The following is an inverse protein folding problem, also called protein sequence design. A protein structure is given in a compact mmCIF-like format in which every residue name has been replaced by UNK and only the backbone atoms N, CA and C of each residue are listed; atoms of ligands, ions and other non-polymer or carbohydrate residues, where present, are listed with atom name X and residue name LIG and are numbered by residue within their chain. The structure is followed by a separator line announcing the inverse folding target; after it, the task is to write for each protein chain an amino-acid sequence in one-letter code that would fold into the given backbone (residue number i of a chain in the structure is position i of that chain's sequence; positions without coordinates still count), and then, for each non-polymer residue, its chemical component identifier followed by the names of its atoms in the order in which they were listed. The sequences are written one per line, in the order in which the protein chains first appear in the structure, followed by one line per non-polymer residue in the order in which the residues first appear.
data_IF_676623821097
#
_entry.id   IF_676623821097
#
_cell.length_a   1.000
_cell.length_b   1.000
_cell.length_c   1.000
_cell.angle_alpha   90.00
_cell.angle_beta   90.00
_cell.angle_gamma   90.00
#
_symmetry.space_group_name_H-M   'P 1'
#
loop_
_entity.id
_entity.type
_entity.pdbx_description
1 polymer ?
#
# COMPACT_ATOMS: atom_id res chain seq x y z
N UNK A 1 4.88 2.56 -27.21
CA UNK A 1 6.24 2.18 -26.29
C UNK A 1 6.89 3.44 -26.76
N UNK A 2 7.45 4.38 -25.63
CA UNK A 2 8.97 5.12 -25.75
C UNK A 2 9.82 3.50 -25.79
N UNK A 3 10.68 4.47 -26.59
CA UNK A 3 12.00 3.72 -26.51
C UNK A 3 12.65 4.26 -24.96
N UNK A 4 12.91 3.51 -24.13
CA UNK A 4 13.84 3.70 -23.04
C UNK A 4 15.53 3.65 -23.45
N UNK A 5 16.05 4.95 -22.88
CA UNK A 5 17.47 4.47 -22.92
C UNK A 5 17.92 3.29 -21.57
N UNK A 6 18.10 1.82 -21.77
CA UNK A 6 18.36 1.22 -20.99
C UNK A 6 19.92 1.05 -20.76
N UNK A 7 20.03 1.48 -19.40
CA UNK A 7 21.61 0.47 -19.09
C UNK A 7 21.43 -0.54 -18.61
N UNK A 8 22.69 -1.20 -19.38
CA UNK A 8 23.01 -2.77 -19.07
C UNK A 8 24.40 -2.37 -18.20
N UNK A 9 23.52 -3.67 -16.89
CA UNK A 9 24.29 -3.92 -15.76
C UNK A 9 24.35 -5.15 -15.71
N UNK A 10 25.54 -6.01 -15.90
CA UNK A 10 25.50 -7.01 -16.11
C UNK A 10 24.77 -7.97 -16.92
N UNK A 11 24.13 -7.04 -18.04
CA UNK A 11 22.97 -8.14 -18.35
C UNK A 11 21.69 -7.86 -18.14
N UNK A 12 21.84 -7.08 -17.34
CA UNK A 12 20.25 -6.44 -16.51
C UNK A 12 20.02 -5.11 -17.12
N UNK A 13 18.35 -4.92 -17.01
CA UNK A 13 18.01 -3.85 -18.13
C UNK A 13 17.72 -2.70 -16.42
N UNK A 14 18.63 -1.74 -16.53
CA UNK A 14 18.23 -0.78 -15.91
C UNK A 14 17.61 0.71 -16.17
N UNK A 15 16.30 -0.04 -15.80
CA UNK A 15 15.40 1.53 -16.48
C UNK A 15 14.58 2.27 -15.34
N UNK A 16 15.97 2.82 -15.42
CA UNK A 16 15.78 4.59 -13.84
C UNK A 16 14.83 5.55 -14.62
N UNK A 17 13.74 5.84 -13.89
CA UNK A 17 12.94 7.15 -13.89
C UNK A 17 14.19 8.20 -13.73
N UNK A 18 14.62 8.90 -13.88
CA UNK A 18 15.39 10.05 -13.63
C UNK A 18 14.84 11.70 -13.27
N UNK A 19 13.26 11.46 -13.27
CA UNK A 19 12.59 12.29 -12.88
C UNK A 19 12.79 12.41 -11.01
N UNK A 20 13.46 13.70 -10.71
CA UNK A 20 13.60 14.53 -9.58
C UNK A 20 12.23 14.62 -8.85
N UNK A 21 11.89 13.89 -7.60
CA UNK A 21 11.47 13.94 -5.91
C UNK A 21 10.60 15.49 -6.45
N UNK A 22 9.74 16.33 -6.07
CA UNK A 22 9.29 17.44 -6.12
C UNK A 22 7.78 17.56 -5.50
N UNK A 23 8.39 18.59 -3.96
CA UNK A 23 7.05 18.20 -2.91
C UNK A 23 6.61 19.61 -3.58
N UNK A 24 5.26 19.87 -2.90
CA UNK A 24 3.98 21.22 -3.43
C UNK A 24 3.50 21.25 -2.00
N UNK A 25 2.30 22.47 -2.11
CA UNK A 25 1.27 22.28 -1.39
C UNK A 25 0.34 22.19 -2.12
N UNK A 26 -0.93 20.92 -2.21
CA UNK A 26 -2.16 21.19 -2.62
C UNK A 26 -3.18 21.84 -2.10
N UNK A 27 -4.27 21.83 -2.62
CA UNK A 27 -5.66 21.79 -1.81
C UNK A 27 -6.42 20.39 -3.11
N UNK A 28 -7.04 19.48 -2.05
CA UNK A 28 -7.58 18.45 -2.55
C UNK A 28 -8.83 17.89 -1.69
N UNK A 29 -9.74 17.86 -2.45
CA UNK A 29 -11.62 17.97 -1.81
C UNK A 29 -11.59 18.56 -0.72
N UNK A 30 -11.05 20.05 -0.98
CA UNK A 30 -10.89 20.91 0.46
C UNK A 30 -10.30 20.86 1.78
N UNK A 31 -9.17 20.01 1.15
CA UNK A 31 -8.46 20.22 2.41
C UNK A 31 -6.48 20.71 1.76
N UNK A 32 -5.94 20.93 2.78
CA UNK A 32 -4.52 20.98 2.36
C UNK A 32 -3.95 20.03 2.53
N UNK A 33 -2.92 20.03 1.66
CA UNK A 33 -2.21 18.66 1.65
C UNK A 33 -0.70 19.11 1.12
N UNK A 34 0.51 18.81 1.75
CA UNK A 34 1.51 18.38 1.46
C UNK A 34 1.90 17.13 -0.31
N UNK A 35 2.10 17.08 -1.06
CA UNK A 35 2.17 16.20 -2.43
C UNK A 35 3.42 16.20 -2.64
N UNK A 36 4.13 15.05 -2.49
CA UNK A 36 5.60 14.65 -3.25
C UNK A 36 5.53 13.91 -4.69
N UNK A 37 5.37 14.13 -5.66
CA UNK A 37 5.72 13.85 -6.80
C UNK A 37 7.04 13.12 -7.29
N UNK A 38 6.73 11.77 -7.88
CA UNK A 38 7.79 11.26 -8.01
C UNK A 38 8.98 10.66 -6.27
N UNK A 39 8.00 10.18 -5.36
CA UNK A 39 8.64 10.12 -4.20
C UNK A 39 9.20 8.59 -3.87
N UNK A 40 8.88 7.74 -4.88
CA UNK A 40 10.17 6.65 -5.19
C UNK A 40 11.36 6.94 -5.88
N UNK A 41 11.80 7.52 -6.00
CA UNK A 41 13.13 8.57 -6.22
C UNK A 41 14.08 9.07 -4.98
N UNK A 42 13.21 9.00 -3.72
CA UNK A 42 13.91 9.29 -3.03
C UNK A 42 13.97 7.93 -1.56
N UNK A 43 14.84 8.15 -0.78
CA UNK A 43 14.73 7.21 0.11
C UNK A 43 14.02 7.34 1.23
N UNK A 44 13.16 6.30 1.36
CA UNK A 44 12.13 6.16 2.17
C UNK A 44 12.28 6.67 3.09
N UNK A 45 11.17 6.94 3.74
CA UNK A 45 11.10 8.29 5.22
C UNK A 45 9.84 7.39 6.18
N UNK A 46 10.17 7.81 7.45
CA UNK A 46 8.95 7.17 8.17
C UNK A 46 7.59 8.51 8.45
N UNK A 47 6.68 8.21 8.48
CA UNK A 47 5.47 8.97 8.68
C UNK A 47 4.47 8.67 10.01
N UNK A 48 3.78 8.98 10.24
CA UNK A 48 2.46 8.86 11.21
C UNK A 48 1.42 9.53 11.13
N UNK A 49 0.50 8.48 10.99
CA UNK A 49 -1.15 9.07 11.35
C UNK A 49 -1.89 9.16 12.29
N UNK A 50 -2.48 10.88 12.88
CA UNK A 50 -2.46 10.87 14.03
C UNK A 50 -3.87 10.12 13.98
N UNK A 51 -4.43 9.56 15.50
CA UNK A 51 -5.87 9.11 15.48
C UNK A 51 -6.38 10.02 17.04
N UNK A 52 -7.39 9.95 17.06
CA UNK A 52 -7.71 10.48 18.03
C UNK A 52 -8.38 9.33 19.43
N UNK A 53 -8.46 8.54 19.28
CA UNK A 53 -8.66 6.99 19.57
C UNK A 53 -6.98 6.56 20.05
N UNK A 54 -7.30 5.65 20.61
CA UNK A 54 -6.33 4.43 21.10
C UNK A 54 -4.92 3.77 19.85
N UNK A 55 -5.09 4.09 19.27
CA UNK A 55 -4.77 3.42 17.41
C UNK A 55 -3.69 3.97 17.08
N UNK A 56 -2.66 3.26 17.15
CA UNK A 56 -1.61 4.22 16.10
C UNK A 56 -1.17 3.42 14.73
N UNK A 57 -0.82 4.53 14.25
CA UNK A 57 -0.43 3.75 12.52
C UNK A 57 0.83 4.51 12.40
N UNK A 58 1.59 3.88 11.72
CA UNK A 58 2.97 4.19 11.03
C UNK A 58 3.48 3.67 9.71
N UNK A 59 4.05 4.48 9.23
CA UNK A 59 3.70 4.50 7.48
C UNK A 59 5.32 4.51 7.15
N UNK A 60 5.83 3.94 5.97
CA UNK A 60 6.85 4.62 5.27
C UNK A 60 6.61 4.99 4.16
N UNK A 61 7.14 5.75 3.43
CA UNK A 61 6.48 6.51 2.03
C UNK A 61 6.58 5.95 1.02
N UNK A 62 7.16 4.58 0.83
CA UNK A 62 7.29 3.45 -0.03
C UNK A 62 6.07 2.42 0.14
N UNK A 63 5.17 2.54 1.36
CA UNK A 63 3.82 2.07 1.35
C UNK A 63 4.12 0.94 3.03
N UNK A 64 5.46 0.62 3.54
CA UNK A 64 5.47 -0.03 4.19
C UNK A 64 4.70 0.65 5.60
N UNK A 65 4.06 -0.71 6.51
CA UNK A 65 3.07 -0.27 7.24
C UNK A 65 2.76 -0.94 8.79
N UNK A 66 3.25 -0.66 9.73
CA UNK A 66 2.97 -1.49 11.26
C UNK A 66 2.12 -0.18 11.79
N UNK A 67 0.83 -0.94 12.52
CA UNK A 67 -0.34 -0.22 12.74
C UNK A 67 -0.72 -1.20 14.37
N UNK A 68 -1.52 -0.56 15.18
CA UNK A 68 -2.62 -1.44 16.02
C UNK A 68 -2.78 -0.69 16.93
N UNK A 69 -3.16 -1.19 18.02
CA UNK A 69 -4.29 -0.30 19.43
C UNK A 69 -3.41 -0.16 20.57
N UNK A 70 -2.93 0.45 21.36
CA UNK A 70 -2.68 0.92 22.64
C UNK A 70 -0.90 0.94 22.59
N UNK A 71 -0.89 -0.82 22.21
CA UNK A 71 0.83 -0.71 22.25
C UNK A 71 0.79 -1.97 21.54
N UNK A 72 2.30 -2.15 21.14
CA UNK A 72 2.40 -3.84 20.52
C UNK A 72 2.54 -4.80 19.91
N UNK A 73 1.58 -5.36 21.47
CA UNK A 73 0.65 -6.35 21.44
C UNK A 73 -0.38 -6.99 20.92
N UNK A 74 -0.88 -5.38 20.63
CA UNK A 74 -2.18 -5.02 19.95
C UNK A 74 -1.89 -4.95 18.75
N UNK A 75 -0.92 -5.30 18.05
CA UNK A 75 -0.62 -5.09 16.66
C UNK A 75 -1.89 -5.93 15.45
N UNK A 76 -1.98 -4.86 14.36
CA UNK A 76 -2.81 -5.18 13.43
C UNK A 76 -2.30 -5.76 12.39
N UNK A 77 -0.58 -5.53 12.22
CA UNK A 77 0.20 -6.05 11.69
C UNK A 77 1.18 -7.21 12.07
N UNK A 78 2.15 -7.84 11.70
CA UNK A 78 3.45 -8.32 12.34
C UNK A 78 4.38 -7.15 12.29
N UNK A 79 4.31 -7.08 13.77
CA UNK A 79 5.01 -5.67 14.71
C UNK A 79 6.23 -5.51 13.61
N UNK A 80 6.67 -4.65 13.37
CA UNK A 80 7.92 -4.28 13.05
C UNK A 80 8.34 -3.06 13.47
N UNK A 81 9.96 -2.42 13.67
CA UNK A 81 10.39 -1.25 14.34
C UNK A 81 10.81 -0.29 13.14
N UNK A 82 10.58 0.72 13.19
CA UNK A 82 10.50 1.95 12.24
C UNK A 82 11.50 1.86 11.22
N UNK A 83 12.85 1.28 11.64
CA UNK A 83 13.72 1.01 10.69
C UNK A 83 13.61 -0.23 9.69
N UNK A 84 12.60 -0.87 10.31
CA UNK A 84 12.39 -2.41 9.61
C UNK A 84 11.00 -2.12 8.38
N UNK A 85 10.32 -0.90 8.92
CA UNK A 85 8.99 -0.63 8.37
C UNK A 85 9.19 -0.52 6.38
N UNK A 86 9.96 0.11 6.21
CA UNK A 86 10.60 -0.23 4.64
C UNK A 86 10.33 -1.33 3.68
N UNK A 87 10.89 -2.42 4.51
CA UNK A 87 11.47 -3.98 4.29
C UNK A 87 9.83 -5.12 3.92
N UNK A 88 8.67 -4.12 4.49
CA UNK A 88 7.79 -5.31 4.63
C UNK A 88 6.59 -4.94 3.24
N UNK A 89 6.76 -3.43 2.87
CA UNK A 89 6.07 -3.50 1.82
C UNK A 89 5.25 -4.70 0.83
N UNK A 90 6.21 -5.51 0.45
CA UNK A 90 5.48 -6.61 -0.34
C UNK A 90 4.54 -7.86 0.34
N UNK A 91 4.80 -7.99 1.37
CA UNK A 91 4.08 -8.99 2.45
C UNK A 91 3.13 -8.61 3.48
N UNK A 92 2.72 -6.87 3.26
CA UNK A 92 2.02 -6.27 4.90
C UNK A 92 1.17 -5.35 4.00
N UNK A 93 0.14 -5.00 4.88
CA UNK A 93 -0.76 -3.79 4.10
C UNK A 93 -1.22 -3.99 3.18
N UNK A 94 -1.55 -2.82 2.32
CA UNK A 94 -2.03 -2.26 0.75
C UNK A 94 -1.24 -3.76 0.32
N UNK A 95 -2.18 -4.09 -0.98
CA UNK A 95 -2.14 -5.10 -1.56
C UNK A 95 -3.05 -5.01 -2.89
N UNK A 96 -2.50 -4.92 -4.49
CA UNK A 96 -3.76 -4.81 -5.29
C UNK A 96 -2.83 -5.01 -6.77
N UNK A 97 -3.89 -6.18 -7.55
CA UNK A 97 -3.57 -6.53 -8.73
C UNK A 97 -4.49 -6.03 -9.81
N UNK A 98 -3.98 -6.03 -11.28
CA UNK A 98 -4.98 -5.68 -11.60
C UNK A 98 -4.53 -6.40 -13.20
N UNK A 99 -5.72 -6.79 -13.95
CA UNK A 99 -5.22 -7.78 -15.28
C UNK A 99 -6.06 -6.54 -16.43
N UNK A 100 -5.51 -5.56 -16.62
CA UNK A 100 -5.76 -4.60 -17.55
C UNK A 100 -6.06 -5.08 -19.40
N UNK A 101 -7.22 -5.04 -19.66
CA UNK A 101 -7.80 -5.55 -21.25
C UNK A 101 -7.85 -4.15 -21.99
N UNK A 102 -6.61 -4.73 -23.24
CA UNK A 102 -6.74 -3.61 -24.23
C UNK A 102 -6.36 -4.29 -25.42
N UNK A 103 -8.05 -4.24 -26.37
CA UNK A 103 -7.72 -5.50 -27.56
C UNK A 103 -7.95 -6.72 -26.69
N UNK A 104 -7.13 -7.49 -27.49
CA UNK A 104 -6.65 -8.94 -27.38
C UNK A 104 -5.41 -9.03 -26.26
N UNK A 105 -5.08 -7.99 -25.87
CA UNK A 105 -4.06 -8.33 -25.19
C UNK A 105 -4.14 -7.99 -23.46
N UNK A 106 -3.44 -8.77 -22.53
CA UNK A 106 -3.72 -8.34 -20.95
C UNK A 106 -2.36 -7.95 -20.68
N UNK A 107 -2.45 -7.17 -19.76
CA UNK A 107 -1.68 -6.67 -18.95
C UNK A 107 -1.74 -6.88 -17.80
N UNK A 108 -0.62 -7.52 -16.60
CA UNK A 108 -0.25 -7.20 -15.32
C UNK A 108 0.08 -6.44 -15.25
N UNK A 109 -0.77 -5.68 -13.71
CA UNK A 109 0.05 -4.29 -13.07
C UNK A 109 -0.26 -4.37 -11.64
N UNK A 110 0.57 -4.41 -10.96
CA UNK A 110 0.67 -4.77 -9.53
C UNK A 110 1.16 -3.03 -9.16
N UNK A 111 0.94 -2.36 -8.74
CA UNK A 111 0.93 -0.90 -8.32
C UNK A 111 2.08 -0.75 -6.77
N UNK A 112 2.70 0.05 -6.92
CA UNK A 112 3.72 0.19 -5.74
C UNK A 112 4.35 -1.51 -5.43
N UNK A 113 4.63 -2.28 -6.20
CA UNK A 113 5.82 -3.01 -5.91
C UNK A 113 7.01 -3.18 -6.45
N UNK A 114 7.90 -3.20 -5.79
CA UNK A 114 9.20 -2.94 -6.84
C UNK A 114 10.03 -4.29 -7.48
N UNK A 115 8.80 -5.27 -7.34
CA UNK A 115 9.46 -6.43 -8.07
C UNK A 115 8.66 -5.74 -9.50
N UNK A 116 7.97 -5.26 -9.67
CA UNK A 116 7.66 -4.39 -11.26
C UNK A 116 7.99 -3.31 -11.55
N UNK A 117 9.17 -2.79 -10.66
CA UNK A 117 9.89 -1.83 -11.00
C UNK A 117 10.46 -1.90 -12.60
N UNK A 118 9.92 -0.44 -13.45
CA UNK A 118 10.78 -0.24 -14.74
C UNK A 118 9.97 -1.22 -15.94
N UNK A 119 8.79 -1.99 -15.60
CA UNK A 119 8.15 -2.61 -16.44
C UNK A 119 7.44 -1.34 -17.19
N UNK A 120 6.67 -0.78 -16.52
CA UNK A 120 5.90 0.64 -16.96
C UNK A 120 6.27 1.70 -16.77
N UNK A 121 5.87 3.00 -17.23
CA UNK A 121 6.46 3.91 -17.00
C UNK A 121 5.21 4.76 -16.14
N UNK A 122 5.66 4.93 -14.52
CA UNK A 122 4.80 4.96 -13.63
C UNK A 122 5.44 6.03 -13.08
N UNK A 123 4.62 7.20 -12.88
CA UNK A 123 4.83 7.98 -11.41
C UNK A 123 4.17 7.82 -10.11
N UNK A 124 4.66 7.56 -9.25
CA UNK A 124 4.60 7.62 -7.56
C UNK A 124 4.42 8.83 -6.86
N UNK A 125 3.16 8.78 -6.47
CA UNK A 125 2.89 10.14 -5.70
C UNK A 125 2.28 10.11 -4.08
N UNK A 126 3.05 10.60 -3.45
CA UNK A 126 2.66 10.81 -1.72
C UNK A 126 1.77 12.14 -1.49
N UNK A 127 0.60 12.16 -0.90
CA UNK A 127 0.11 13.16 -0.18
C UNK A 127 -0.17 12.83 1.49
N UNK A 128 0.30 14.17 2.42
CA UNK A 128 0.04 13.96 3.31
C UNK A 128 -0.84 14.90 4.18
N UNK A 129 -2.26 15.32 4.47
CA UNK A 129 -2.67 16.26 4.93
C UNK A 129 -2.26 16.85 6.00
N UNK A 130 -1.93 18.27 6.12
CA UNK A 130 -1.50 19.50 7.13
C UNK A 130 -2.53 19.04 8.76
N UNK A 131 -3.18 18.07 8.86
CA UNK A 131 -3.98 17.46 10.29
C UNK A 131 -2.85 16.20 10.82
N UNK A 132 -2.45 15.83 9.99
CA UNK A 132 -1.35 14.71 9.88
C UNK A 132 -2.82 13.20 9.80
N UNK A 133 -3.62 13.37 9.64
CA UNK A 133 -4.43 12.21 9.63
C UNK A 133 -4.98 11.61 8.60
N UNK A 134 -4.47 11.75 7.26
CA UNK A 134 -4.29 11.33 6.07
C UNK A 134 -3.31 10.95 5.35
N UNK A 135 -3.32 9.56 4.92
CA UNK A 135 -1.76 9.97 3.89
C UNK A 135 -2.55 9.37 2.37
N UNK A 136 -2.52 9.40 1.53
CA UNK A 136 -2.82 9.01 0.34
C UNK A 136 -1.41 8.93 -0.35
N UNK A 137 -1.32 7.01 -1.65
CA UNK A 137 -0.64 6.65 -2.20
C UNK A 137 -1.01 6.84 -3.21
N UNK A 138 -1.16 7.05 -4.74
CA UNK A 138 -1.02 7.03 -5.70
C UNK A 138 0.38 6.77 -6.54
N UNK A 139 -0.53 6.14 -7.40
CA UNK A 139 0.33 5.44 -8.66
C UNK A 139 -0.42 5.62 -10.11
N UNK A 140 0.06 6.43 -10.91
CA UNK A 140 0.02 6.96 -12.49
C UNK A 140 0.90 6.01 -13.31
N UNK A 141 0.21 5.13 -13.76
CA UNK A 141 0.42 4.30 -14.75
C UNK A 141 0.46 4.98 -16.62
N UNK A 142 1.36 5.45 -17.30
CA UNK A 142 1.24 5.89 -18.30
C UNK A 142 1.45 5.56 -19.62
N UNK A 143 1.77 4.31 -19.24
CA UNK A 143 1.51 3.63 -20.61
C UNK A 143 0.05 2.52 -21.17
N UNK A 144 -0.37 2.37 -19.32
CA UNK A 144 -1.47 1.59 -19.41
C UNK A 144 -2.66 2.76 -19.34
N UNK A 145 -2.68 4.27 -19.35
CA UNK A 145 -3.38 5.22 -18.88
C UNK A 145 -4.48 5.43 -17.77
N UNK A 146 -3.75 4.62 -16.81
CA UNK A 146 -4.57 4.79 -15.68
C UNK A 146 -3.90 5.09 -14.05
N UNK A 147 -4.80 5.15 -13.56
CA UNK A 147 -3.96 5.72 -11.82
C UNK A 147 -4.96 4.21 -11.05
N UNK A 148 -4.23 4.33 -9.83
CA UNK A 148 -4.46 4.02 -8.53
C UNK A 148 -4.71 4.68 -7.43
N UNK A 149 -4.96 4.77 -6.11
CA UNK A 149 -4.77 5.03 -5.08
C UNK A 149 -5.36 4.64 -4.13
N UNK A 150 -4.73 4.60 -2.80
CA UNK A 150 -5.23 4.40 -1.66
C UNK A 150 -4.82 4.96 -0.62
N UNK A 151 -5.59 5.75 0.26
CA UNK A 151 -5.34 6.69 1.39
C UNK A 151 -5.97 5.92 2.48
N UNK A 152 -4.77 5.68 3.52
CA UNK A 152 -4.84 6.01 5.41
C UNK A 152 -6.05 6.83 6.17
N UNK A 153 -6.40 6.80 6.71
CA UNK A 153 -7.00 8.12 7.16
C UNK A 153 -7.92 6.67 9.05
N UNK A 154 -7.98 7.64 9.85
CA UNK A 154 -8.30 7.30 10.91
C UNK A 154 -10.41 7.48 11.29
N UNK A 155 -10.30 6.63 11.84
CA UNK A 155 -12.12 6.97 12.33
C UNK A 155 -12.59 6.44 13.74
N UNK A 156 -13.41 7.38 14.72
CA UNK A 156 -13.73 7.02 15.83
C UNK A 156 -14.72 5.53 16.06
N UNK A 157 -15.10 5.03 14.89
CA UNK A 157 -16.25 3.86 14.89
C UNK A 157 -15.31 3.05 13.99
N UNK A 158 -14.59 3.09 13.30
CA UNK A 158 -13.82 1.78 12.50
C UNK A 158 -12.32 1.33 12.86
N UNK A 159 -11.52 2.52 13.73
CA UNK A 159 -10.51 2.61 13.41
C UNK A 159 -9.43 3.19 12.48
N UNK A 160 -8.63 2.15 11.80
CA UNK A 160 -8.18 2.55 10.65
C UNK A 160 -9.16 2.43 9.24
N UNK A 161 -9.09 3.16 8.65
CA UNK A 161 -10.01 3.35 6.93
C UNK A 161 -8.82 3.49 5.74
N UNK A 162 -8.92 2.01 5.20
CA UNK A 162 -8.32 2.75 3.98
C UNK A 162 -9.35 2.25 2.84
N UNK A 163 -9.32 3.12 2.16
CA UNK A 163 -9.90 3.48 0.53
C UNK A 163 -9.27 3.51 -0.62
N UNK A 164 -9.39 2.62 -1.47
CA UNK A 164 -8.95 2.58 -2.79
C UNK A 164 -9.87 3.43 -3.79
N UNK A 165 -8.58 3.92 -5.21
CA UNK A 165 -9.66 4.42 -6.07
C UNK A 165 -8.77 4.26 -7.29
N UNK A 166 -9.52 3.62 -8.24
CA UNK A 166 -9.06 3.61 -9.68
C UNK A 166 -9.85 4.39 -10.15
N UNK A 167 -8.76 4.90 -11.79
CA UNK A 167 -9.09 5.87 -12.40
C UNK A 167 -8.72 5.14 -13.95
N UNK A 168 -9.51 5.14 -14.72
CA UNK A 168 -9.83 5.20 -16.06
C UNK A 168 -9.14 6.93 -16.62
N UNK A 169 -7.82 6.97 -17.17
CA UNK A 169 -6.92 8.37 -17.98
C UNK A 169 -7.40 7.90 -18.90
N UNK A 170 -7.79 7.32 -19.65
CA UNK A 170 -7.87 7.05 -21.37
C UNK A 170 -9.13 7.70 -22.04
N UNK A 171 -9.53 8.55 -22.18
CA UNK A 171 -10.93 8.58 -23.05
C UNK A 171 -11.61 7.53 -23.80
N UNK A 172 -11.43 6.51 -23.16
CA UNK A 172 -11.93 5.25 -24.22
C UNK A 172 -12.46 4.25 -22.55
N UNK A 173 -13.38 3.05 -22.94
CA UNK A 173 -13.73 1.96 -21.60
C UNK A 173 -12.44 1.12 -22.14
N UNK A 174 -12.41 1.10 -20.65
CA UNK A 174 -11.55 -0.37 -20.40
C UNK A 174 -11.68 -1.39 -19.72
N UNK A 175 -12.10 -2.67 -19.72
CA UNK A 175 -12.27 -3.91 -19.40
C UNK A 175 -11.00 -4.13 -18.03
N UNK A 176 -11.37 -4.46 -16.79
CA UNK A 176 -10.20 -4.44 -15.47
C UNK A 176 -10.89 -5.55 -14.73
N UNK A 177 -9.93 -6.84 -14.32
CA UNK A 177 -10.11 -7.39 -13.23
C UNK A 177 -9.27 -7.04 -12.28
N UNK A 178 -9.30 -7.54 -10.95
CA UNK A 178 -8.61 -6.71 -10.02
C UNK A 178 -8.80 -7.80 -8.71
N UNK A 179 -7.86 -8.08 -7.50
CA UNK A 179 -8.27 -8.50 -6.42
C UNK A 179 -7.35 -6.77 -5.43
N UNK A 180 -7.94 -6.51 -5.09
CA UNK A 180 -7.63 -5.10 -3.81
C UNK A 180 -7.67 -5.16 -2.34
N UNK A 181 -7.13 -5.25 -1.68
CA UNK A 181 -7.31 -5.54 -0.03
C UNK A 181 -6.26 -5.48 1.08
N UNK A 182 -6.53 -5.66 2.11
CA UNK A 182 -5.29 -5.83 2.80
C UNK A 182 -4.41 -7.30 3.01
N UNK A 183 -3.15 -7.59 3.41
CA UNK A 183 -2.29 -8.46 3.39
C UNK A 183 -1.92 -8.94 4.49
N UNK A 184 -1.78 -9.92 5.46
CA UNK A 184 -1.00 -10.08 6.35
C UNK A 184 -1.59 -9.58 7.77
N UNK A 185 -3.10 -9.80 8.01
CA UNK A 185 -3.56 -8.65 9.42
C UNK A 185 -3.42 -9.75 10.28
N UNK A 186 -2.76 -9.58 11.40
CA UNK A 186 -3.02 -10.61 12.55
C UNK A 186 -4.51 -10.61 13.59
N UNK A 187 -4.53 -11.93 13.92
CA UNK A 187 -5.47 -12.10 14.95
C UNK A 187 -5.60 -11.51 15.95
N UNK A 188 -6.71 -11.30 16.65
CA UNK A 188 -6.75 -10.61 17.99
C UNK A 188 -5.86 -11.95 18.86
N UNK A 189 -5.19 -10.89 19.78
CA UNK A 189 -4.12 -12.03 20.95
C UNK A 189 -3.29 -12.39 20.63
N UNK A 190 -2.76 -12.17 19.43
CA UNK A 190 -1.26 -12.77 18.44
C UNK A 190 -0.29 -11.26 19.59
N UNK A 191 0.31 -11.29 20.82
CA UNK A 191 1.44 -10.49 21.32
C UNK A 191 2.47 -10.51 20.58
N UNK A 192 3.72 -9.64 20.92
CA UNK A 192 4.75 -9.20 19.82
C UNK A 192 5.68 -10.89 20.67
N UNK A 193 5.63 -10.64 21.91
CA UNK A 193 6.72 -12.19 22.29
C UNK A 193 6.17 -13.78 21.57
N UNK A 194 4.82 -13.82 21.35
CA UNK A 194 4.06 -15.34 20.75
C UNK A 194 4.66 -14.66 18.98
N UNK A 195 4.79 -13.34 18.33
CA UNK A 195 5.53 -13.41 17.23
C UNK A 195 7.12 -13.75 16.75
N UNK A 196 7.65 -13.48 17.72
CA UNK A 196 8.61 -13.62 17.89
C UNK A 196 9.70 -14.91 18.12
N UNK A 197 9.05 -15.50 19.18
CA UNK A 197 9.60 -16.81 19.70
C UNK A 197 8.27 -18.11 18.91
N UNK A 198 7.88 -17.86 18.51
CA UNK A 198 6.84 -18.77 17.72
C UNK A 198 5.69 -19.03 16.38
N UNK A 199 6.09 -17.95 15.56
CA UNK A 199 5.52 -17.15 14.49
C UNK A 199 5.05 -18.13 13.93
N UNK A 200 6.27 -19.85 13.74
CA UNK A 200 5.93 -20.37 12.35
C UNK A 200 4.27 -21.19 13.17
N UNK A 201 4.25 -21.03 14.64
CA UNK A 201 3.17 -21.98 15.22
C UNK A 201 1.91 -21.25 15.20
N UNK A 202 2.57 -19.84 15.02
CA UNK A 202 1.16 -19.05 15.18
C UNK A 202 0.47 -19.20 13.79
N UNK A 203 1.03 -18.96 13.06
CA UNK A 203 0.56 -19.75 11.30
C UNK A 203 0.19 -20.78 11.03
N UNK A 204 0.19 -21.83 12.06
CA UNK A 204 -0.29 -23.21 12.30
C UNK A 204 -1.79 -23.26 12.55
N UNK A 205 -2.34 -22.07 13.37
CA UNK A 205 -3.59 -21.78 14.25
C UNK A 205 -4.04 -20.61 13.75
N UNK A 206 -3.64 -20.25 12.49
CA UNK A 206 -4.63 -18.94 11.59
C UNK A 206 -5.86 -19.77 11.17
N UNK A 207 -7.23 -19.38 11.28
CA UNK A 207 -8.01 -20.13 10.60
C UNK A 207 -9.10 -18.81 10.06
N UNK A 208 -9.57 -19.00 8.70
CA UNK A 208 -10.02 -18.38 8.11
C UNK A 208 -11.51 -18.51 7.37
N UNK A 209 -12.47 -18.32 8.34
CA UNK A 209 -13.83 -18.44 7.69
C UNK A 209 -14.56 -17.21 6.83
N UNK A 210 -15.99 -17.69 6.60
CA UNK A 210 -16.89 -17.08 5.94
C UNK A 210 -18.21 -17.47 6.03
N UNK A 211 -18.88 -16.56 7.48
CA UNK A 211 -20.30 -16.75 7.63
C UNK A 211 -21.12 -16.02 6.12
N UNK A 212 -21.78 -17.36 5.58
CA UNK A 212 -22.56 -16.81 4.50
C UNK A 212 -23.51 -16.02 4.97
N UNK A 213 -24.10 -15.76 5.77
CA UNK A 213 -25.92 -15.06 6.43
C UNK A 213 -25.17 -13.82 6.27
N UNK A 214 -24.11 -13.41 6.91
CA UNK A 214 -23.33 -12.08 7.57
C UNK A 214 -22.70 -11.56 5.82
N UNK A 215 -22.23 -12.49 5.22
CA UNK A 215 -21.41 -12.39 4.32
C UNK A 215 -19.77 -11.76 5.27
N UNK A 216 -19.83 -11.96 6.17
CA UNK A 216 -18.13 -11.52 7.33
C UNK A 216 -17.49 -12.73 7.14
N UNK A 217 -16.10 -12.18 6.72
CA UNK A 217 -14.88 -12.97 6.69
C UNK A 217 -14.43 -13.09 8.33
N UNK A 218 -14.54 -14.06 8.97
CA UNK A 218 -13.81 -14.26 10.55
C UNK A 218 -12.57 -14.61 10.36
N UNK A 219 -11.69 -13.92 10.78
CA UNK A 219 -10.02 -14.43 11.05
C UNK A 219 -9.93 -14.45 12.84
N UNK A 220 -9.46 -15.65 12.79
CA UNK A 220 -8.98 -16.01 14.67
C UNK A 220 -7.78 -17.20 14.35
N UNK A 221 -7.33 -16.63 15.47
CA UNK A 221 -6.27 -18.46 15.95
C UNK A 221 -7.88 -19.01 16.23
N UNK A 222 -7.22 -20.67 15.80
CA UNK A 222 -8.37 -21.84 16.57
C UNK A 222 -7.58 -21.84 18.16
N UNK A 223 -7.87 -22.31 19.41
CA UNK A 223 -7.83 -23.01 20.35
C UNK A 223 -7.46 -24.65 20.11
#
# INVERSE_FOLDING_TARGET
MKKYNALLINGLLDKTNHQNAVGEQIHFNGELFYKISNVANMRPFFMSIVSSNDHWLFLSSNGGISAGRSNSNNALFPYVTDDKITDNIENTGSKSIFIVHKGSKKFLWEPFSPRHDGIYDCENNLYKNFKGNKAIFEEVNHDLKISFSYEWTTSKKFGFVRTARFKNLSGSKIKVEFVDGIQNIMPWGVEEALQNSTSNLVDAYKRSELDRHSKLGIFALSA
#
